data_IF_151680026613
#
_entry.id   IF_151680026613
#
_cell.length_a   1.000
_cell.length_b   1.000
_cell.length_c   1.000
_cell.angle_alpha   90.00
_cell.angle_beta   90.00
_cell.angle_gamma   90.00
#
_symmetry.space_group_name_H-M   'P 1'
#
loop_
_entity.id
_entity.type
_entity.pdbx_description
1 polymer ?
#
# COMPACT_ATOMS: atom_id res chain seq x y z
N UNK A 1 13.01 13.90 12.42
CA UNK A 1 12.19 12.59 12.01
C UNK A 1 12.34 11.80 11.46
N UNK A 2 12.25 11.09 11.68
CA UNK A 2 12.63 9.24 10.87
C UNK A 2 11.12 8.97 10.38
N UNK A 3 10.52 8.61 9.49
CA UNK A 3 9.26 8.65 8.72
C UNK A 3 9.61 6.87 8.65
N UNK A 4 8.82 6.34 9.48
CA UNK A 4 8.75 4.32 8.87
C UNK A 4 7.34 4.44 7.96
N UNK A 5 7.56 3.93 6.81
CA UNK A 5 6.21 3.60 5.87
C UNK A 5 5.90 1.79 6.00
N UNK A 6 4.61 1.62 6.72
CA UNK A 6 4.74 0.60 6.90
C UNK A 6 3.72 0.32 6.09
N UNK A 7 3.66 -0.51 4.43
CA UNK A 7 3.17 -0.16 3.12
C UNK A 7 2.77 -1.29 2.51
N UNK A 8 2.39 -1.38 1.27
CA UNK A 8 2.15 -2.26 0.24
C UNK A 8 3.21 -1.92 -0.34
N UNK A 9 4.16 -3.04 -1.29
CA UNK A 9 4.47 -3.52 -2.67
C UNK A 9 3.99 -4.28 -3.57
N UNK A 10 4.02 -3.70 -4.69
CA UNK A 10 3.06 -4.42 -5.21
C UNK A 10 3.76 -4.55 -6.70
N UNK A 11 3.68 -6.02 -7.54
CA UNK A 11 4.25 -6.10 -9.17
C UNK A 11 3.01 -5.75 -10.15
N UNK A 12 3.04 -4.45 -11.00
CA UNK A 12 1.88 -4.26 -11.38
C UNK A 12 1.71 -4.95 -12.98
N UNK A 13 1.46 -5.77 -13.32
CA UNK A 13 0.85 -6.23 -15.08
C UNK A 13 -0.23 -5.77 -15.56
N UNK A 14 0.36 -5.13 -16.39
CA UNK A 14 -0.15 -4.21 -17.48
C UNK A 14 -0.83 -5.59 -19.08
N UNK A 15 -1.76 -5.27 -19.48
CA UNK A 15 -2.25 -5.60 -20.41
C UNK A 15 -3.15 -4.94 -21.22
N UNK A 16 -2.61 -4.30 -22.33
CA UNK A 16 -3.20 -3.80 -23.31
C UNK A 16 -4.22 -5.04 -24.21
N UNK A 17 -5.25 -4.32 -24.20
CA UNK A 17 -6.23 -5.52 -24.76
C UNK A 17 -7.29 -4.58 -25.41
N UNK A 18 -8.03 -5.18 -27.02
CA UNK A 18 -9.02 -4.62 -27.54
C UNK A 18 -10.41 -3.55 -26.87
N UNK A 19 -10.64 -4.72 -25.87
CA UNK A 19 -12.01 -5.23 -25.22
C UNK A 19 -11.32 -5.67 -23.85
N UNK A 20 -12.25 -5.74 -22.48
CA UNK A 20 -12.00 -6.22 -21.76
C UNK A 20 -12.92 -7.82 -21.92
N UNK A 21 -11.84 -8.40 -21.12
CA UNK A 21 -12.11 -10.05 -21.18
C UNK A 21 -13.84 -10.22 -20.36
N UNK A 22 -14.60 -10.86 -20.93
CA UNK A 22 -15.73 -11.52 -20.63
C UNK A 22 -15.60 -12.88 -20.08
N UNK A 23 -16.73 -13.10 -19.16
CA UNK A 23 -16.57 -14.60 -19.26
C UNK A 23 -16.95 -15.95 -20.27
N UNK A 24 -16.28 -16.57 -20.20
CA UNK A 24 -15.92 -17.77 -21.09
C UNK A 24 -15.39 -17.35 -22.84
N UNK A 25 -14.28 -15.95 -22.78
CA UNK A 25 -13.69 -15.62 -23.32
C UNK A 25 -12.41 -15.63 -23.13
N UNK A 26 -11.67 -15.25 -24.62
CA UNK A 26 -10.36 -15.65 -24.64
C UNK A 26 -9.79 -14.37 -25.30
N UNK A 27 -9.30 -13.75 -24.56
CA UNK A 27 -8.35 -12.44 -25.53
C UNK A 27 -6.93 -12.51 -25.58
N UNK A 28 -6.15 -11.85 -27.09
CA UNK A 28 -5.16 -11.60 -27.13
C UNK A 28 -4.71 -10.74 -26.39
N UNK A 29 -3.47 -10.40 -25.49
CA UNK A 29 -3.33 -9.17 -24.58
C UNK A 29 -2.20 -8.47 -26.49
N UNK A 30 -2.58 -7.34 -26.51
CA UNK A 30 -1.82 -6.45 -27.72
C UNK A 30 -0.32 -5.99 -27.47
N UNK A 31 -0.57 -5.39 -25.89
CA UNK A 31 1.21 -5.38 -25.33
C UNK A 31 0.92 -6.03 -23.77
N UNK A 32 1.99 -5.76 -23.09
CA UNK A 32 2.12 -6.32 -22.00
C UNK A 32 3.19 -5.78 -21.06
N UNK A 33 3.15 -5.37 -20.10
CA UNK A 33 3.88 -4.90 -19.24
C UNK A 33 4.27 -4.90 -17.64
N UNK A 34 5.34 -4.67 -17.20
CA UNK A 34 5.58 -4.90 -15.65
C UNK A 34 6.05 -4.12 -15.61
N UNK A 35 5.02 -3.22 -13.84
CA UNK A 35 5.45 -1.85 -13.17
C UNK A 35 5.82 -2.23 -11.83
N UNK A 36 6.47 -1.91 -11.40
CA UNK A 36 6.57 -2.04 -9.79
C UNK A 36 5.85 -0.70 -9.44
N UNK A 37 4.92 -0.99 -8.20
CA UNK A 37 3.89 0.00 -7.94
C UNK A 37 3.42 -0.28 -6.01
N UNK A 38 2.76 -0.27 -5.84
CA UNK A 38 1.91 0.00 -4.71
C UNK A 38 1.93 1.31 -3.64
N UNK A 39 0.91 1.93 -2.80
CA UNK A 39 0.66 2.82 -2.33
C UNK A 39 2.19 3.20 -1.64
N UNK A 40 2.34 2.08 -0.85
CA UNK A 40 3.54 2.32 0.33
C UNK A 40 4.54 2.19 -0.22
N UNK A 41 5.42 1.72 -1.59
CA UNK A 41 6.25 1.83 -2.64
C UNK A 41 6.57 3.39 -2.86
N UNK A 42 5.29 3.73 -3.52
CA UNK A 42 5.36 5.46 -4.28
C UNK A 42 5.50 6.08 -3.30
N UNK A 43 5.19 6.35 -1.76
CA UNK A 43 5.06 7.47 -0.97
C UNK A 43 6.62 7.37 -0.27
N UNK A 44 6.87 6.11 -0.45
CA UNK A 44 8.50 6.26 0.63
C UNK A 44 9.47 6.37 -0.61
N UNK A 45 9.18 6.63 -1.84
CA UNK A 45 9.85 6.74 -3.01
C UNK A 45 9.98 8.32 -2.65
N UNK A 46 8.75 8.99 -2.84
CA UNK A 46 8.26 10.44 -2.58
C UNK A 46 9.13 11.33 -1.88
N UNK A 47 8.75 10.62 -0.53
CA UNK A 47 9.81 11.16 0.67
C UNK A 47 10.99 11.16 0.53
N UNK A 48 11.45 10.00 0.43
CA UNK A 48 12.82 9.93 0.51
C UNK A 48 13.64 11.01 -0.88
N UNK A 49 12.96 11.25 -1.65
CA UNK A 49 12.96 12.01 -3.12
C UNK A 49 13.02 13.94 -2.43
N UNK A 50 12.34 13.87 -1.65
CA UNK A 50 11.66 14.93 -0.76
C UNK A 50 13.06 15.23 0.10
N UNK A 51 13.73 14.57 0.31
CA UNK A 51 14.94 14.44 1.55
C UNK A 51 14.61 14.05 3.15
N UNK A 52 13.63 13.24 2.93
CA UNK A 52 13.06 12.58 4.18
C UNK A 52 13.82 11.02 4.47
N UNK A 53 14.38 10.70 5.71
CA UNK A 53 15.09 9.77 6.15
C UNK A 53 14.00 8.47 6.54
N UNK A 54 13.47 7.80 5.17
CA UNK A 54 12.39 7.30 5.37
C UNK A 54 12.92 5.71 5.48
N UNK A 55 12.74 4.72 6.39
CA UNK A 55 12.22 2.86 6.80
C UNK A 55 10.80 2.46 5.78
N UNK A 56 11.18 1.59 4.77
CA UNK A 56 10.08 1.09 4.31
C UNK A 56 9.92 -0.17 5.71
N UNK A 57 8.63 -0.37 5.33
CA UNK A 57 7.97 -1.84 6.55
C UNK A 57 7.27 -2.12 5.47
N UNK A 58 7.69 -3.66 5.15
CA UNK A 58 5.95 -4.36 4.40
C UNK A 58 6.73 -5.51 4.41
N UNK A 59 6.09 -6.48 3.30
CA UNK A 59 6.55 -8.07 2.81
C UNK A 59 6.69 -7.98 1.38
N UNK A 60 7.32 -8.89 1.10
CA UNK A 60 8.06 -9.56 -0.43
C UNK A 60 7.96 -10.50 -0.55
N UNK A 61 7.44 -11.47 -1.44
CA UNK A 61 7.70 -12.58 -1.75
C UNK A 61 8.87 -12.97 -2.83
N UNK A 62 8.76 -14.07 -3.08
CA UNK A 62 10.40 -14.53 -3.85
C UNK A 62 10.63 -13.84 -5.00
N UNK A 63 9.52 -13.08 -5.54
CA UNK A 63 9.53 -12.68 -6.85
C UNK A 63 9.79 -11.10 -6.39
N UNK A 64 9.84 -10.49 -5.46
CA UNK A 64 9.65 -9.17 -4.77
C UNK A 64 11.08 -8.50 -4.81
N UNK A 65 12.36 -8.89 -5.20
CA UNK A 65 13.28 -8.23 -5.09
C UNK A 65 13.81 -7.22 -5.88
N UNK A 66 13.32 -6.93 -6.76
CA UNK A 66 13.08 -5.97 -7.85
C UNK A 66 12.45 -4.38 -6.85
N UNK A 67 11.30 -5.05 -6.24
CA UNK A 67 10.49 -3.89 -5.30
C UNK A 67 11.90 -3.23 -4.20
N UNK A 68 12.41 -4.20 -3.17
CA UNK A 68 13.53 -4.09 -3.01
C UNK A 68 14.75 -2.93 -2.96
N UNK A 69 15.07 -3.50 -4.07
CA UNK A 69 16.33 -2.83 -4.76
C UNK A 69 15.70 -1.26 -5.60
N UNK A 70 14.65 -1.21 -6.25
CA UNK A 70 14.08 0.03 -6.04
C UNK A 70 13.86 0.72 -5.26
N UNK A 71 13.51 0.80 -3.87
CA UNK A 71 13.46 1.48 -2.56
C UNK A 71 15.28 2.03 -2.28
N UNK A 72 15.71 0.82 -2.42
CA UNK A 72 17.65 1.16 -2.10
C UNK A 72 18.16 1.82 -2.81
N UNK A 73 17.50 1.97 -4.36
CA UNK A 73 18.52 3.29 -5.28
C UNK A 73 18.23 4.41 -5.15
N UNK A 74 16.43 4.73 -4.22
CA UNK A 74 15.95 6.21 -4.20
C UNK A 74 16.28 6.72 -2.52
N UNK A 75 17.77 5.84 -1.55
CA UNK A 75 17.53 5.87 -0.30
C UNK A 75 16.73 5.59 0.78
N UNK A 76 15.99 4.99 0.30
CA UNK A 76 14.78 4.25 1.17
C UNK A 76 15.17 2.93 2.06
N UNK A 77 15.27 2.88 3.50
CA UNK A 77 15.97 1.90 4.35
C UNK A 77 15.19 0.80 4.03
N UNK A 78 15.42 -0.21 3.52
CA UNK A 78 14.88 -1.41 3.58
C UNK A 78 14.70 -2.72 4.79
N UNK A 79 15.99 -2.26 5.68
CA UNK A 79 15.73 -3.63 7.08
C UNK A 79 14.41 -3.96 7.76
N UNK A 80 13.86 -3.25 7.47
CA UNK A 80 12.22 -3.81 8.35
C UNK A 80 11.43 -4.92 6.94
N UNK A 81 11.71 -4.82 5.73
CA UNK A 81 11.05 -5.85 4.27
C UNK A 81 11.17 -7.15 5.37
N UNK A 82 10.11 -7.93 5.18
CA UNK A 82 9.67 -9.57 5.58
C UNK A 82 9.97 -10.00 4.16
N UNK A 83 10.88 -11.07 4.16
CA UNK A 83 10.78 -11.92 2.92
C UNK A 83 9.52 -13.30 3.31
N UNK A 84 8.70 -13.45 2.68
CA UNK A 84 7.80 -14.72 2.78
C UNK A 84 7.91 -14.99 1.28
N UNK A 85 7.07 -16.86 1.60
CA UNK A 85 6.78 -17.64 1.12
C UNK A 85 5.59 -17.21 -0.24
N UNK A 86 4.95 -16.37 -0.13
CA UNK A 86 3.58 -16.22 -1.06
C UNK A 86 4.30 -14.96 -1.61
N UNK A 87 3.86 -15.27 -3.13
CA UNK A 87 4.35 -14.04 -3.77
C UNK A 87 3.62 -12.24 -3.75
N UNK A 88 4.73 -11.71 -4.08
CA UNK A 88 4.49 -10.30 -3.55
C UNK A 88 3.11 -9.88 -4.08
N UNK A 89 2.81 -9.00 -3.40
CA UNK A 89 1.47 -7.89 -3.82
C UNK A 89 0.98 -8.09 -5.57
N UNK A 90 -0.11 -7.88 -6.15
CA UNK A 90 0.57 -7.37 -7.60
C UNK A 90 -0.82 -7.05 -7.81
N UNK A 91 -1.33 -6.60 -9.26
CA UNK A 91 -2.21 -6.18 -9.75
C UNK A 91 -2.15 -6.87 -11.74
N UNK A 92 -3.28 -7.24 -12.10
CA UNK A 92 -3.40 -7.77 -13.08
C UNK A 92 -4.46 -6.69 -13.66
N UNK A 93 -3.84 -5.64 -14.43
CA UNK A 93 -4.52 -4.70 -15.39
C UNK A 93 -4.58 -4.70 -16.69
N UNK A 94 -6.28 -4.50 -16.92
CA UNK A 94 -6.68 -4.62 -18.24
C UNK A 94 -6.49 -3.26 -18.86
N UNK A 95 -5.75 -2.53 -20.13
CA UNK A 95 -6.13 -1.29 -20.84
C UNK A 95 -6.79 -1.25 -21.94
N UNK A 96 -7.96 -0.94 -21.99
CA UNK A 96 -8.68 -0.98 -23.43
C UNK A 96 -8.10 0.15 -24.46
N UNK A 97 -8.75 0.14 -25.58
CA UNK A 97 -8.46 1.13 -26.92
C UNK A 97 -8.55 2.20 -26.54
N UNK A 98 -9.42 2.35 -25.44
CA UNK A 98 -10.12 3.74 -25.17
C UNK A 98 -9.48 4.19 -23.56
N UNK A 99 -8.68 3.86 -23.17
CA UNK A 99 -7.70 4.28 -22.00
C UNK A 99 -8.18 3.60 -20.42
N UNK A 100 -9.47 3.30 -20.85
CA UNK A 100 -10.17 2.24 -19.64
C UNK A 100 -9.28 1.75 -18.91
N UNK A 101 -9.48 1.15 -17.59
CA UNK A 101 -8.98 0.30 -16.78
C UNK A 101 -9.84 -1.02 -16.09
N UNK A 102 -9.58 -2.09 -16.05
CA UNK A 102 -10.02 -2.95 -15.58
C UNK A 102 -8.97 -3.49 -14.43
N UNK A 103 -9.29 -3.79 -12.78
CA UNK A 103 -8.19 -3.77 -12.57
C UNK A 103 -8.49 -5.19 -11.16
N UNK A 104 -7.77 -6.63 -11.12
CA UNK A 104 -7.34 -7.62 -10.42
C UNK A 104 -6.63 -6.86 -9.17
N UNK A 105 -6.74 -7.18 -8.07
CA UNK A 105 -5.88 -7.05 -6.91
C UNK A 105 -5.72 -8.34 -6.17
N UNK A 106 -3.93 -8.38 -6.13
CA UNK A 106 -4.20 -9.65 -4.99
C UNK A 106 -3.14 -9.43 -4.09
N UNK A 107 -3.48 -8.87 -3.01
CA UNK A 107 -2.36 -8.62 -1.80
C UNK A 107 -1.59 -9.08 -1.19
N UNK A 108 -1.18 -10.66 -1.73
CA UNK A 108 -0.04 -11.96 -1.78
C UNK A 108 0.39 -11.03 -0.28
N UNK A 109 2.21 -11.15 -0.23
CA UNK A 109 2.70 -10.84 1.03
C UNK A 109 2.47 -9.77 1.53
N UNK A 110 1.51 -8.81 1.27
CA UNK A 110 1.06 -7.59 1.97
C UNK A 110 -0.06 -8.20 3.09
N UNK A 111 -0.46 -9.37 2.96
CA UNK A 111 -1.37 -9.89 3.74
C UNK A 111 -0.76 -10.49 5.01
N UNK A 112 0.61 -10.52 4.94
CA UNK A 112 1.28 -11.54 5.69
C UNK A 112 1.98 -10.89 6.90
N UNK A 113 1.69 -9.54 7.25
CA UNK A 113 2.10 -8.80 8.41
C UNK A 113 1.57 -8.53 9.08
N UNK A 114 2.07 -9.56 10.66
CA UNK A 114 1.43 -9.84 11.74
C UNK A 114 1.60 -8.75 13.34
N UNK A 115 0.65 -9.04 13.92
CA UNK A 115 1.33 -8.24 14.86
C UNK A 115 2.28 -8.00 15.34
N UNK A 116 3.20 -9.41 15.86
CA UNK A 116 4.64 -9.27 16.26
C UNK A 116 5.13 -8.36 15.24
N UNK A 117 5.28 -9.04 14.05
CA UNK A 117 6.19 -7.71 12.73
C UNK A 117 6.11 -6.61 13.34
N UNK A 118 4.86 -6.13 13.01
CA UNK A 118 4.37 -5.00 13.61
C UNK A 118 5.24 -4.14 14.99
N UNK A 119 5.10 -4.96 15.90
CA UNK A 119 5.93 -4.19 17.19
C UNK A 119 7.26 -4.66 17.68
N UNK A 120 7.73 -5.44 16.52
CA UNK A 120 9.16 -5.68 16.07
C UNK A 120 10.04 -4.66 15.34
N UNK A 121 9.19 -4.10 14.30
CA UNK A 121 9.46 -2.70 13.83
C UNK A 121 9.65 -1.65 14.51
N UNK A 122 8.62 -1.51 15.18
CA UNK A 122 8.28 -0.23 15.41
C UNK A 122 8.80 -0.09 17.25
N UNK A 123 9.59 -0.88 17.76
CA UNK A 123 10.13 -1.11 18.65
C UNK A 123 11.38 -0.25 18.48
N UNK A 124 11.74 -0.01 16.97
CA UNK A 124 13.12 0.35 16.79
C UNK A 124 12.06 2.72 16.70
N UNK A 125 11.03 3.06 17.22
CA UNK A 125 10.94 4.11 16.70
C UNK A 125 9.79 4.87 17.99
N UNK A 126 9.64 5.87 17.72
CA UNK A 126 9.47 6.46 19.21
C UNK A 126 8.62 8.19 18.99
N UNK A 127 8.29 8.67 20.03
CA UNK A 127 8.05 10.14 19.98
C UNK A 127 8.51 11.43 18.75
N UNK A 128 9.44 11.55 17.84
CA UNK A 128 10.30 12.23 17.36
C UNK A 128 9.89 11.60 16.12
N UNK A 129 9.13 10.58 15.82
CA UNK A 129 8.79 9.77 14.64
C UNK A 129 7.65 9.81 14.33
N UNK A 130 7.02 9.30 12.83
CA UNK A 130 6.33 9.47 11.90
C UNK A 130 6.26 7.89 11.53
N UNK A 131 4.65 7.40 11.94
CA UNK A 131 4.60 5.88 11.18
C UNK A 131 3.45 6.60 9.76
N UNK A 132 3.62 6.48 8.27
CA UNK A 132 2.75 6.40 7.63
C UNK A 132 2.15 5.05 7.48
N UNK A 133 0.76 4.56 6.68
CA UNK A 133 0.13 4.08 6.71
C UNK A 133 -0.29 4.13 5.16
N UNK A 134 -0.83 3.09 4.64
CA UNK A 134 -2.04 2.92 3.74
C UNK A 134 -3.04 1.46 3.89
N UNK A 135 -4.51 1.88 3.24
CA UNK A 135 -5.15 0.37 3.77
C UNK A 135 -4.89 -1.00 2.39
N UNK A 136 -3.53 -0.61 2.61
CA UNK A 136 -3.50 -1.92 0.86
C UNK A 136 -2.71 -3.47 2.00
N UNK A 137 -2.43 -3.23 3.46
CA UNK A 137 -1.85 -4.26 4.21
C UNK A 137 -3.02 -4.97 5.32
N UNK A 138 -2.42 -5.72 5.66
CA UNK A 138 -2.92 -6.49 7.19
C UNK A 138 -2.50 -5.06 8.76
N UNK A 139 -3.40 -5.87 9.47
CA UNK A 139 -3.30 -5.22 11.18
C UNK A 139 -3.19 -3.52 10.54
N UNK A 140 -3.65 -3.01 9.99
CA UNK A 140 -3.52 -1.29 9.80
C UNK A 140 -4.19 -0.70 10.92
N UNK A 141 -4.60 -1.49 11.51
CA UNK A 141 -5.85 -0.89 12.82
C UNK A 141 -5.08 -1.05 14.26
N UNK A 142 -4.09 -2.46 14.14
CA UNK A 142 -3.02 -2.89 15.14
C UNK A 142 -2.22 -1.81 14.96
N UNK A 143 -1.32 -1.11 14.07
CA UNK A 143 -0.48 -0.67 13.89
C UNK A 143 -0.38 1.06 14.43
N UNK A 144 -1.59 1.23 14.14
CA UNK A 144 -2.57 2.46 14.37
C UNK A 144 -2.12 2.63 16.10
N UNK A 145 -2.65 1.64 16.52
CA UNK A 145 -2.27 1.80 18.24
C UNK A 145 -1.03 1.46 18.75
N UNK A 146 -0.47 0.32 18.37
CA UNK A 146 1.17 0.26 18.14
C UNK A 146 1.83 1.79 18.27
N UNK A 147 1.84 2.21 17.42
CA UNK A 147 2.15 3.09 16.93
C UNK A 147 1.85 4.69 18.13
N UNK A 148 0.76 4.84 18.50
CA UNK A 148 0.45 5.48 19.13
C UNK A 148 0.76 5.44 21.00
N UNK A 149 0.63 4.02 21.26
CA UNK A 149 1.37 3.67 22.27
C UNK A 149 2.96 4.01 22.62
N UNK A 150 3.14 4.12 21.38
CA UNK A 150 4.86 4.45 21.89
C UNK A 150 4.74 6.62 21.82
N UNK A 151 3.60 7.02 21.40
CA UNK A 151 4.01 8.44 21.34
C UNK A 151 4.58 8.76 19.77
N UNK A 152 4.24 7.90 18.58
CA UNK A 152 4.52 8.36 17.39
C UNK A 152 3.28 9.44 16.84
N UNK A 153 3.74 10.04 15.80
CA UNK A 153 2.85 10.54 14.88
C UNK A 153 2.18 9.54 13.81
N UNK A 154 1.34 9.61 13.89
CA UNK A 154 0.48 8.66 12.87
C UNK A 154 -0.08 9.43 11.15
N UNK A 155 0.42 9.20 10.32
CA UNK A 155 -0.36 9.73 9.28
C UNK A 155 -0.85 8.83 8.38
N UNK A 156 -1.95 8.52 8.30
CA UNK A 156 -3.11 7.33 7.16
C UNK A 156 -3.86 7.72 6.35
N UNK A 157 -3.31 7.15 4.91
CA UNK A 157 -4.14 7.20 3.57
C UNK A 157 -5.06 5.86 3.68
N UNK A 158 -6.49 6.37 3.53
CA UNK A 158 -7.38 5.36 3.58
C UNK A 158 -7.45 4.81 2.36
N UNK A 159 -6.78 5.06 1.54
CA UNK A 159 -6.98 4.11 0.17
C UNK A 159 -6.46 2.57 0.57
N UNK A 160 -7.35 1.74 -0.38
CA UNK A 160 -8.31 1.64 -0.96
C UNK A 160 -9.85 1.97 0.40
N UNK A 161 -10.51 2.57 0.36
CA UNK A 161 -11.92 2.11 0.94
C UNK A 161 -11.95 0.56 1.04
N UNK A 162 -12.26 0.19 2.10
CA UNK A 162 -13.16 -1.15 2.86
C UNK A 162 -13.70 -1.06 3.82
N UNK A 163 -14.52 -1.92 3.66
CA UNK A 163 -15.53 -2.21 5.17
C UNK A 163 -15.11 -2.24 6.34
N UNK A 164 -13.71 -2.73 6.09
CA UNK A 164 -12.94 -3.05 7.29
C UNK A 164 -12.63 -1.54 8.16
N UNK A 165 -12.66 -0.66 7.15
CA UNK A 165 -12.25 0.73 7.61
C UNK A 165 -12.69 1.61 8.32
N UNK A 166 -14.29 1.39 8.62
CA UNK A 166 -15.01 1.51 9.59
C UNK A 166 -14.59 1.16 10.69
N UNK A 167 -13.95 0.34 10.78
CA UNK A 167 -13.48 -0.28 12.29
C UNK A 167 -12.23 0.44 13.02
N UNK A 168 -11.54 1.01 12.28
CA UNK A 168 -10.18 1.19 12.52
C UNK A 168 -10.31 2.69 13.54
N UNK A 169 -9.75 2.74 14.06
CA UNK A 169 -9.11 3.83 15.25
C UNK A 169 -8.82 5.03 14.69
N UNK A 170 -9.65 5.66 13.59
CA UNK A 170 -9.18 7.09 12.90
C UNK A 170 -8.92 8.19 13.87
N UNK A 171 -9.60 8.01 15.06
CA UNK A 171 -9.53 9.10 16.31
C UNK A 171 -8.58 8.91 16.31
N UNK A 172 -7.43 8.39 16.45
CA UNK A 172 -5.92 8.05 17.29
C UNK A 172 -4.91 8.36 16.12
N UNK A 173 -5.32 8.79 15.07
CA UNK A 173 -4.88 9.20 13.50
C UNK A 173 -4.86 10.98 13.15
N UNK A 174 -3.52 11.48 13.52
CA UNK A 174 -3.24 12.74 13.34
C UNK A 174 -3.42 13.64 11.90
N UNK A 175 -2.80 12.39 11.01
CA UNK A 175 -2.83 13.16 9.85
C UNK A 175 -3.77 12.03 8.44
N UNK A 176 -5.06 12.05 8.35
CA UNK A 176 -6.01 11.53 7.23
C UNK A 176 -5.83 12.27 6.01
N UNK A 177 -5.66 11.37 5.66
CA UNK A 177 -4.97 11.67 3.69
C UNK A 177 -6.39 10.75 3.06
N UNK A 178 -7.63 11.66 2.49
CA UNK A 178 -8.42 10.98 1.46
C UNK A 178 -8.74 11.92 0.57
N UNK A 179 -9.26 11.50 -0.47
CA UNK A 179 -9.76 11.91 -1.49
C UNK A 179 -11.00 12.48 -1.36
N UNK A 180 -12.01 13.36 -2.05
CA UNK A 180 -13.60 13.04 -1.80
C UNK A 180 -14.55 11.91 -1.53
N UNK A 181 -14.32 11.10 -2.41
CA UNK A 181 -14.88 9.62 -2.48
C UNK A 181 -14.53 8.68 -1.04
N UNK A 182 -13.27 8.87 -0.78
CA UNK A 182 -12.85 8.20 0.28
C UNK A 182 -13.08 8.78 1.65
N UNK A 183 -12.96 10.27 1.96
CA UNK A 183 -13.91 10.85 2.43
C UNK A 183 -15.57 11.15 3.35
N UNK A 184 -16.13 11.42 2.08
CA UNK A 184 -17.59 10.45 1.83
C UNK A 184 -17.56 9.45 2.57
N UNK A 185 -17.35 8.27 1.98
CA UNK A 185 -17.27 7.25 2.75
C UNK A 185 -17.37 6.73 3.56
N UNK A 186 -16.12 7.69 4.66
CA UNK A 186 -15.77 7.38 5.95
C UNK A 186 -16.90 8.54 6.92
N UNK A 187 -17.97 9.18 6.16
CA UNK A 187 -18.35 10.23 6.92
C UNK A 187 -19.86 9.27 7.03
N UNK A 188 -19.71 8.15 6.19
CA UNK A 188 -21.14 7.73 5.80
C UNK A 188 -22.49 7.82 4.69
N UNK A 189 -22.03 9.16 4.25
CA UNK A 189 -22.46 9.51 3.13
C UNK A 189 -22.62 9.18 2.11
N UNK A 190 -23.39 8.49 1.59
CA UNK A 190 -23.73 7.90 0.20
C UNK A 190 -23.69 9.29 -0.54
N UNK A 191 -22.63 9.01 -1.55
CA UNK A 191 -22.57 10.05 -2.98
C UNK A 191 -24.22 9.33 -3.69
N UNK A 192 -25.10 10.06 -3.71
CA UNK A 192 -25.92 10.74 -4.74
C UNK A 192 -25.24 10.86 -6.08
N UNK A 193 -24.63 9.99 -6.76
CA UNK A 193 -24.19 10.24 -8.09
C UNK A 193 -25.79 10.24 -8.76
N UNK A 194 -26.44 11.77 -9.41
CA UNK A 194 -27.59 11.10 -10.40
C UNK A 194 -26.82 10.94 -11.48
#
# INVERSE_FOLDING_TARGET
>A
MRICNLGSLNIDRVYGVEHFVSAQETVLATKYERFLGGKGLNQSIALARSGGTVFHAGAIGPDGMSLRQLLEENGVDTRYLKDTHTASGHAIIQVNASGQNCIIVSRGANAEILPEDIDRILSDFGQADLLLLQNEISNVDYAIQAAKARGMSVAFNAAPVTPELHTYPIDLVDYLIVNEVEGLSLLGCLLYTS
#
